data_IF_701569515191
#
_entry.id   IF_701569515191
#
_cell.length_a   1.000
_cell.length_b   1.000
_cell.length_c   1.000
_cell.angle_alpha   90.00
_cell.angle_beta   90.00
_cell.angle_gamma   90.00
#
_symmetry.space_group_name_H-M   'P 1'
#
loop_
_entity.id
_entity.type
_entity.pdbx_description
1 polymer ?
#
# COMPACT_ATOMS: atom_id res chain seq x y z
N UNK A 1 4.43 28.32 -1.34
CA UNK A 1 3.53 26.73 -1.75
C UNK A 1 4.82 25.67 -1.67
N UNK A 2 5.89 25.98 -2.40
CA UNK A 2 7.33 25.33 -2.42
C UNK A 2 7.61 24.70 -0.84
N UNK A 3 7.46 25.52 0.25
CA UNK A 3 8.16 25.07 1.27
C UNK A 3 7.03 24.05 2.32
N UNK A 4 5.37 24.06 2.18
CA UNK A 4 4.86 23.37 2.71
C UNK A 4 4.99 21.74 1.58
N UNK A 5 5.01 21.45 0.90
CA UNK A 5 5.19 20.49 0.25
C UNK A 5 6.37 19.52 0.49
N UNK A 6 7.49 20.48 0.64
CA UNK A 6 8.84 19.93 1.05
C UNK A 6 8.85 19.80 2.72
N UNK A 7 7.71 20.42 3.15
CA UNK A 7 7.65 19.78 4.69
C UNK A 7 7.26 18.50 4.70
N UNK A 8 6.11 18.46 3.57
CA UNK A 8 5.03 17.43 3.81
C UNK A 8 5.89 16.01 3.44
N UNK A 9 6.93 16.28 2.63
CA UNK A 9 7.65 15.02 1.58
C UNK A 9 8.95 14.68 3.04
N UNK A 10 8.92 15.61 4.18
CA UNK A 10 10.03 15.71 5.10
C UNK A 10 9.64 14.81 5.94
N UNK A 11 8.36 14.66 6.43
CA UNK A 11 7.15 14.09 7.30
C UNK A 11 7.08 12.62 6.75
N UNK A 12 7.04 12.74 5.45
CA UNK A 12 6.75 11.37 4.80
C UNK A 12 8.13 10.04 5.42
N UNK A 13 8.98 10.99 5.10
CA UNK A 13 10.95 10.49 5.74
C UNK A 13 10.71 9.75 7.09
N UNK A 14 9.94 11.02 8.15
CA UNK A 14 9.93 10.66 9.31
C UNK A 14 8.69 9.16 9.42
N UNK A 15 8.09 9.08 9.31
CA UNK A 15 6.58 8.69 9.24
C UNK A 15 7.61 7.07 7.78
N UNK A 16 7.92 6.96 7.27
CA UNK A 16 8.30 5.81 6.85
C UNK A 16 9.19 5.23 7.76
N UNK A 17 10.86 6.12 7.98
CA UNK A 17 11.22 5.34 9.34
C UNK A 17 10.35 4.87 10.41
N UNK A 18 9.36 5.26 11.06
CA UNK A 18 9.21 4.78 11.92
C UNK A 18 8.22 3.54 11.80
N UNK A 19 7.66 3.29 10.68
CA UNK A 19 6.97 2.19 10.24
C UNK A 19 7.90 0.68 10.04
N UNK A 20 9.11 1.41 8.93
CA UNK A 20 10.47 0.67 9.08
C UNK A 20 10.86 -0.20 10.30
N UNK A 21 10.57 0.60 11.40
CA UNK A 21 11.45 0.12 12.79
C UNK A 21 10.05 -0.19 13.50
N UNK A 22 9.02 -0.28 12.88
CA UNK A 22 7.87 -0.54 13.92
C UNK A 22 8.39 -2.13 15.06
N UNK A 23 8.47 -2.23 16.29
CA UNK A 23 8.62 -3.18 17.42
C UNK A 23 7.64 -4.13 17.42
N UNK A 24 6.27 -3.86 16.71
CA UNK A 24 5.20 -4.75 16.88
C UNK A 24 5.56 -6.15 15.70
N UNK A 25 6.90 -5.67 14.42
CA UNK A 25 6.73 -6.69 13.62
C UNK A 25 8.64 -6.83 13.59
N UNK A 26 8.99 -8.04 13.70
CA UNK A 26 10.06 -8.75 13.22
C UNK A 26 10.75 -8.16 11.85
N UNK A 27 11.37 -7.44 11.37
CA UNK A 27 11.84 -6.85 10.52
C UNK A 27 12.84 -7.92 10.03
N UNK A 28 13.38 -8.69 9.47
CA UNK A 28 14.30 -9.08 8.49
C UNK A 28 14.80 -8.08 7.62
N UNK A 29 16.45 -7.68 7.37
CA UNK A 29 17.04 -7.02 6.15
C UNK A 29 16.20 -7.18 4.90
N UNK A 30 15.58 -8.18 4.58
CA UNK A 30 14.68 -8.71 3.27
C UNK A 30 13.67 -7.84 3.12
N UNK A 31 12.86 -8.06 4.01
CA UNK A 31 11.16 -7.74 4.63
C UNK A 31 11.52 -6.26 5.13
N UNK A 32 12.35 -5.96 5.16
CA UNK A 32 12.47 -3.80 5.22
C UNK A 32 12.94 -3.19 4.16
N UNK A 33 13.58 -3.92 3.56
CA UNK A 33 14.27 -3.42 1.90
C UNK A 33 12.81 -3.31 1.44
N UNK A 34 12.05 -4.77 1.22
CA UNK A 34 11.17 -4.66 0.38
C UNK A 34 9.84 -3.63 1.29
N UNK A 35 9.48 -3.09 2.32
CA UNK A 35 8.36 -2.94 2.33
C UNK A 35 8.69 -1.15 2.15
N UNK A 36 9.86 -0.74 2.25
CA UNK A 36 10.41 0.19 2.20
C UNK A 36 10.53 0.66 0.38
N UNK A 37 10.92 -0.30 -0.50
CA UNK A 37 10.40 -0.42 -1.75
C UNK A 37 8.87 0.12 -2.23
N UNK A 38 8.10 -0.82 -0.93
CA UNK A 38 6.74 -1.17 -1.88
C UNK A 38 6.13 0.64 -1.36
N UNK A 39 7.07 1.08 -0.37
CA UNK A 39 6.02 2.42 0.27
C UNK A 39 6.57 3.40 -0.78
N UNK A 40 8.06 3.40 -1.24
CA UNK A 40 8.32 4.67 -2.18
C UNK A 40 7.74 4.46 -3.34
N UNK A 41 7.59 3.20 -4.36
CA UNK A 41 6.90 2.91 -5.64
C UNK A 41 5.32 3.10 -5.34
N UNK A 42 4.54 2.91 -4.57
CA UNK A 42 3.22 3.17 -3.95
C UNK A 42 2.70 4.68 -3.95
N UNK A 43 3.07 5.17 -2.92
CA UNK A 43 2.89 6.20 -2.29
C UNK A 43 3.35 7.61 -2.79
N UNK A 44 4.48 7.42 -3.62
CA UNK A 44 5.13 8.71 -3.93
C UNK A 44 5.18 9.20 -5.54
N UNK A 45 4.90 9.85 -6.01
CA UNK A 45 4.75 10.11 -7.07
C UNK A 45 3.26 10.70 -7.60
N UNK A 46 2.77 10.68 -6.55
CA UNK A 46 1.27 11.20 -6.81
C UNK A 46 1.39 12.91 -6.90
N UNK A 47 0.02 13.84 -7.19
CA UNK A 47 0.51 15.25 -6.86
C UNK A 47 0.17 15.79 -5.70
N UNK A 48 -0.03 14.10 -4.53
CA UNK A 48 -0.23 15.00 -3.06
C UNK A 48 -1.52 15.70 -2.55
N UNK A 49 -2.70 15.91 -3.75
CA UNK A 49 -3.37 16.77 -3.17
C UNK A 49 -4.40 16.56 -2.09
N UNK A 50 -4.31 15.53 -2.13
CA UNK A 50 -5.44 15.19 -0.97
C UNK A 50 -4.62 15.56 0.27
N UNK A 51 -3.65 14.88 0.44
CA UNK A 51 -2.60 14.81 1.91
C UNK A 51 -2.45 16.50 1.79
N UNK A 52 -2.09 17.05 0.89
CA UNK A 52 -1.76 18.07 1.32
C UNK A 52 -3.25 19.65 1.67
N UNK A 53 -4.44 18.97 1.01
CA UNK A 53 -5.63 19.56 1.46
C UNK A 53 -5.71 19.46 2.76
N UNK A 54 -5.20 18.45 3.40
CA UNK A 54 -5.51 18.49 4.98
C UNK A 54 -5.00 19.72 5.82
N UNK A 55 -4.10 19.86 5.65
CA UNK A 55 -2.88 20.55 5.67
C UNK A 55 -3.51 22.03 5.71
N UNK A 56 -4.21 22.44 4.59
CA UNK A 56 -4.42 23.82 3.95
C UNK A 56 -5.53 23.88 4.71
N UNK A 57 -6.72 23.44 4.97
CA UNK A 57 -7.67 23.01 5.29
C UNK A 57 -7.27 23.44 7.32
N UNK A 58 -6.50 22.54 7.34
CA UNK A 58 -6.50 23.24 8.99
C UNK A 58 -6.22 24.04 9.29
N UNK A 59 -5.09 24.72 8.45
CA UNK A 59 -4.62 25.71 8.59
C UNK A 59 -5.77 27.23 7.96
N UNK A 60 -6.54 26.90 7.22
CA UNK A 60 -7.81 28.11 7.18
C UNK A 60 -8.40 27.82 8.58
N UNK A 61 -8.94 26.96 8.76
CA UNK A 61 -9.82 26.37 9.89
C UNK A 61 -8.96 27.22 11.31
N UNK A 62 -7.92 27.46 11.15
CA UNK A 62 -7.17 27.94 12.40
C UNK A 62 -7.72 29.99 12.44
N UNK A 63 -8.32 30.35 11.10
CA UNK A 63 -8.65 31.41 11.05
C UNK A 63 -7.59 32.29 11.44
N UNK A 64 -6.59 32.39 10.38
CA UNK A 64 -5.22 33.12 10.13
C UNK A 64 -4.28 33.07 11.22
N UNK A 65 -3.93 32.32 12.34
CA UNK A 65 -2.91 31.67 13.18
C UNK A 65 -2.21 30.94 12.64
N UNK A 66 -0.74 31.57 12.77
CA UNK A 66 0.13 30.22 12.31
C UNK A 66 -0.13 28.87 12.78
N UNK A 67 0.69 28.06 12.47
CA UNK A 67 0.48 26.84 12.75
C UNK A 67 1.98 26.61 13.88
N UNK A 68 2.03 25.63 14.91
CA UNK A 68 3.24 25.19 15.53
C UNK A 68 3.54 24.34 14.68
N UNK A 69 5.07 23.65 14.72
CA UNK A 69 5.77 23.16 14.45
C UNK A 69 5.05 21.46 15.02
N UNK A 70 4.33 21.54 16.23
CA UNK A 70 3.62 20.06 16.27
C UNK A 70 2.42 19.81 15.40
N UNK A 71 1.63 20.97 15.69
CA UNK A 71 0.49 21.25 14.68
C UNK A 71 0.45 20.62 12.74
N UNK A 72 1.86 21.48 12.65
CA UNK A 72 2.25 21.04 11.03
C UNK A 72 2.43 19.85 10.96
N UNK A 73 3.34 19.16 11.86
CA UNK A 73 3.74 17.65 11.97
C UNK A 73 2.20 17.05 11.66
N UNK A 74 1.58 17.21 12.63
CA UNK A 74 0.60 16.54 13.20
C UNK A 74 -0.46 16.52 11.65
N UNK A 75 -0.68 17.56 11.38
CA UNK A 75 -1.36 17.91 9.96
C UNK A 75 -1.03 17.10 8.70
N UNK A 76 0.57 17.23 9.00
CA UNK A 76 1.43 16.29 7.85
C UNK A 76 1.00 14.93 7.89
N UNK A 77 0.93 14.36 9.14
CA UNK A 77 0.86 13.56 9.50
C UNK A 77 -0.73 12.55 9.04
N UNK A 78 -1.42 13.08 9.53
CA UNK A 78 -2.87 12.82 8.65
C UNK A 78 -3.38 13.00 7.12
N UNK A 79 -2.79 13.95 6.73
CA UNK A 79 -2.26 14.10 5.58
C UNK A 79 -1.39 12.99 4.68
N UNK A 80 -0.78 12.51 5.06
CA UNK A 80 0.45 10.71 4.67
C UNK A 80 -0.76 10.16 4.95
N UNK A 81 -1.44 9.45 5.90
CA UNK A 81 -2.86 8.41 6.15
C UNK A 81 -3.35 8.62 5.31
N UNK A 82 -4.45 9.62 4.20
CA UNK A 82 -5.09 9.61 3.45
C UNK A 82 -4.10 9.09 2.27
N UNK A 83 -3.01 9.74 2.21
CA UNK A 83 -2.32 9.29 0.77
C UNK A 83 -1.99 7.60 0.87
N UNK A 84 -1.86 6.86 2.12
CA UNK A 84 -1.50 6.20 2.23
C UNK A 84 -2.91 5.04 1.61
N UNK A 85 -4.11 5.62 2.67
CA UNK A 85 -5.24 4.58 2.25
C UNK A 85 -5.69 4.89 0.46
N UNK A 86 -5.15 6.25 -0.31
CA UNK A 86 -5.53 6.17 -1.64
C UNK A 86 -4.71 5.27 -2.16
N UNK A 87 -3.32 4.91 -1.41
CA UNK A 87 -2.14 4.40 -2.19
C UNK A 87 -2.86 2.62 -2.29
N UNK A 88 -3.53 1.98 -0.80
CA UNK A 88 -3.76 0.67 -0.83
C UNK A 88 -4.56 0.68 -2.01
N UNK A 89 -5.48 1.39 -2.15
CA UNK A 89 -6.95 1.14 -3.00
C UNK A 89 -6.49 1.18 -4.39
N UNK A 90 -5.04 2.00 -4.69
CA UNK A 90 -5.21 2.14 -6.04
C UNK A 90 -4.28 0.58 -6.63
N UNK A 91 -3.47 0.41 -5.40
CA UNK A 91 -2.56 -1.25 -5.95
C UNK A 91 -3.52 -2.58 -6.05
N UNK A 92 -4.65 -2.38 -5.51
CA UNK A 92 -5.81 -3.50 -5.68
C UNK A 92 -7.11 -3.07 -6.97
N UNK A 93 -7.30 -1.55 -7.11
CA UNK A 93 -7.31 -1.55 -8.08
C UNK A 93 -7.03 -1.79 -9.93
N UNK A 94 -5.66 -1.17 -9.52
CA UNK A 94 -4.48 -1.56 -10.35
C UNK A 94 -4.75 -3.36 -10.88
N UNK A 95 -4.74 -4.19 -9.54
CA UNK A 95 -5.10 -5.63 -9.99
C UNK A 95 -6.42 -6.03 -10.47
N UNK A 96 -7.39 -5.48 -9.88
CA UNK A 96 -8.46 -5.83 -9.95
C UNK A 96 -8.94 -5.56 -11.42
N UNK A 97 -8.27 -4.44 -12.29
CA UNK A 97 -8.26 -4.11 -13.82
C UNK A 97 -7.37 -4.72 -14.46
N UNK A 98 -6.41 -5.21 -14.32
CA UNK A 98 -5.31 -5.95 -15.08
C UNK A 98 -4.47 -4.25 -15.21
N UNK A 99 -4.30 -3.49 -14.65
CA UNK A 99 -3.69 -2.52 -15.35
C UNK A 99 -2.27 -2.46 -15.43
N UNK A 100 -1.99 -1.67 -16.43
CA UNK A 100 -0.07 -1.75 -16.76
C UNK A 100 0.52 -0.89 -16.45
N UNK A 101 -0.26 0.41 -16.36
CA UNK A 101 0.56 1.24 -15.90
C UNK A 101 -0.01 2.58 -14.93
N UNK A 102 1.01 2.98 -13.91
CA UNK A 102 0.58 3.94 -13.17
C UNK A 102 1.19 5.02 -12.75
N UNK A 103 0.89 6.16 -12.18
CA UNK A 103 2.11 7.15 -12.62
C UNK A 103 2.98 7.31 -13.18
N UNK A 104 2.70 6.83 -14.58
CA UNK A 104 3.93 6.79 -15.33
C UNK A 104 4.90 5.74 -15.51
N UNK A 105 4.71 4.68 -14.44
CA UNK A 105 5.61 3.21 -14.16
C UNK A 105 4.47 2.24 -14.07
N UNK A 106 5.08 1.26 -14.78
CA UNK A 106 4.41 -0.25 -14.59
C UNK A 106 3.34 -0.33 -13.02
N UNK A 107 2.44 -0.73 -12.70
CA UNK A 107 1.74 -1.02 -11.67
C UNK A 107 2.33 -1.96 -10.93
N UNK A 108 2.90 -1.89 -9.70
CA UNK A 108 3.60 -2.90 -8.67
C UNK A 108 3.17 -4.26 -8.68
N UNK A 109 2.14 -4.35 -9.07
CA UNK A 109 1.79 -6.29 -9.22
C UNK A 109 2.41 -6.64 -10.71
N UNK A 110 2.60 -5.75 -11.32
CA UNK A 110 4.18 -5.87 -12.63
C UNK A 110 5.17 -6.33 -13.26
N UNK A 111 5.68 -5.67 -11.50
CA UNK A 111 7.09 -5.54 -11.70
C UNK A 111 7.92 -6.92 -11.69
N UNK A 112 8.92 -7.01 -12.21
CA UNK A 112 9.70 -8.64 -12.30
C UNK A 112 10.47 -9.30 -11.04
N UNK A 113 10.27 -8.49 -9.71
CA UNK A 113 10.58 -9.31 -8.52
C UNK A 113 9.92 -9.58 -7.54
N UNK A 114 8.52 -9.92 -7.89
CA UNK A 114 8.51 -11.65 -6.98
C UNK A 114 7.73 -11.72 -5.87
N UNK A 115 7.61 -10.36 -4.85
CA UNK A 115 7.33 -11.28 -3.33
C UNK A 115 5.60 -11.04 -3.58
N UNK A 116 5.13 -10.80 -3.98
CA UNK A 116 3.47 -10.86 -4.62
C UNK A 116 3.11 -12.30 -5.03
N UNK A 117 3.70 -12.29 -6.74
CA UNK A 117 3.65 -13.54 -7.83
C UNK A 117 4.23 -14.61 -7.10
N UNK A 118 5.11 -14.98 -5.86
CA UNK A 118 5.98 -16.09 -4.95
C UNK A 118 4.61 -16.00 -3.85
N UNK A 119 4.36 -15.07 -2.91
CA UNK A 119 3.08 -15.12 -2.00
C UNK A 119 1.93 -15.53 -3.23
N UNK A 120 1.56 -15.38 -3.93
CA UNK A 120 0.28 -15.30 -4.51
C UNK A 120 0.34 -17.26 -5.32
N UNK A 121 1.46 -17.48 -5.62
CA UNK A 121 2.30 -18.84 -5.87
C UNK A 121 1.77 -20.11 -4.75
N UNK A 122 2.55 -19.53 -3.99
CA UNK A 122 2.93 -19.96 -2.73
C UNK A 122 1.65 -20.19 -1.76
N UNK A 123 0.92 -19.19 -2.06
CA UNK A 123 -0.41 -19.30 -1.63
C UNK A 123 -1.16 -20.48 -1.56
N UNK A 124 -1.14 -20.08 -2.99
CA UNK A 124 -2.33 -21.10 -3.85
C UNK A 124 -2.07 -22.51 -3.87
N UNK A 125 -0.42 -22.81 -3.44
CA UNK A 125 -0.22 -24.40 -3.41
C UNK A 125 -0.71 -24.49 -2.05
N UNK A 126 -0.13 -23.73 -1.25
CA UNK A 126 -0.68 -24.20 0.22
C UNK A 126 -1.94 -24.57 0.27
N UNK A 127 -2.95 -23.80 -0.36
CA UNK A 127 -4.60 -23.83 -0.35
C UNK A 127 -5.18 -25.03 -0.93
N UNK A 128 -4.28 -25.40 -2.06
CA UNK A 128 -4.70 -26.70 -2.92
C UNK A 128 -3.89 -28.08 -2.43
N UNK A 129 -2.97 -27.93 -1.51
CA UNK A 129 -2.36 -29.12 -0.74
C UNK A 129 -3.25 -29.47 0.47
N UNK A 130 -3.96 -28.29 1.02
CA UNK A 130 -5.08 -28.06 2.16
C UNK A 130 -6.47 -28.69 1.91
N UNK A 131 -6.87 -28.22 0.95
CA UNK A 131 -8.72 -28.86 0.03
C UNK A 131 -7.73 -30.59 -0.58
N UNK A 132 -6.62 -30.67 -1.13
CA UNK A 132 -6.57 -32.56 -1.46
C UNK A 132 -6.13 -33.40 -0.50
N UNK A 133 -5.68 -33.18 0.90
CA UNK A 133 -5.72 -33.31 2.05
C UNK A 133 -6.37 -33.71 2.49
N UNK A 134 -7.81 -32.93 2.47
CA UNK A 134 -9.54 -33.06 2.85
C UNK A 134 -9.98 -33.91 2.45
N UNK A 135 -10.72 -35.41 4.30
CA UNK A 135 -10.85 -36.73 3.55
C UNK A 135 -11.97 -36.89 2.60
N UNK A 136 -13.10 -36.06 2.66
CA UNK A 136 -13.96 -35.69 1.42
C UNK A 136 -14.02 -35.06 -0.11
N UNK A 137 -14.41 -35.79 -0.87
CA UNK A 137 -13.80 -35.86 -2.55
C UNK A 137 -15.03 -34.65 -2.43
N UNK A 138 -16.41 -34.95 -1.89
CA UNK A 138 -17.61 -33.94 -2.47
C UNK A 138 -16.99 -32.70 -2.42
N UNK A 139 -16.41 -32.38 -0.92
CA UNK A 139 -15.87 -31.18 -0.66
C UNK A 139 -14.46 -30.30 -1.07
N UNK A 140 -13.69 -31.35 -1.35
CA UNK A 140 -12.80 -31.36 -2.45
C UNK A 140 -13.13 -30.95 -3.70
N UNK A 141 -14.32 -30.89 -4.35
CA UNK A 141 -15.05 -30.77 -5.68
C UNK A 141 -15.35 -29.02 -5.12
N UNK A 142 -15.86 -28.89 -4.67
CA UNK A 142 -16.83 -27.91 -4.19
C UNK A 142 -15.13 -26.71 -3.83
N UNK A 143 -14.38 -27.25 -3.08
CA UNK A 143 -13.65 -25.88 -2.56
C UNK A 143 -12.68 -25.68 -3.67
N UNK A 144 -12.46 -26.98 -4.67
CA UNK A 144 -11.29 -26.44 -6.13
C UNK A 144 -12.47 -25.85 -6.91
N UNK A 145 -13.88 -25.90 -7.18
CA UNK A 145 -14.92 -25.22 -7.92
C UNK A 145 -14.71 -23.53 -7.61
N UNK A 146 -14.56 -23.67 -6.17
CA UNK A 146 -14.47 -22.40 -5.44
C UNK A 146 -13.10 -21.60 -5.92
N UNK A 147 -12.11 -22.35 -5.60
CA UNK A 147 -10.73 -21.36 -6.68
C UNK A 147 -10.42 -21.17 -7.75
N UNK A 148 -10.84 -22.08 -8.32
CA UNK A 148 -10.86 -22.06 -9.60
C UNK A 148 -11.09 -20.77 -10.37
N UNK A 149 -12.40 -19.83 -9.56
CA UNK A 149 -13.31 -19.01 -9.89
C UNK A 149 -12.70 -17.85 -9.60
N UNK A 150 -11.17 -17.61 -8.44
CA UNK A 150 -11.21 -16.57 -7.84
C UNK A 150 -9.38 -16.33 -8.24
N UNK A 151 -8.84 -17.75 -8.69
CA UNK A 151 -6.78 -17.65 -8.93
C UNK A 151 -7.07 -17.15 -10.47
N UNK A 152 -6.19 -16.66 -11.14
CA UNK A 152 -6.10 -16.29 -11.88
C UNK A 152 -7.14 -15.90 -13.19
N UNK A 153 -8.25 -15.63 -12.96
CA UNK A 153 -9.73 -14.82 -13.21
C UNK A 153 -9.14 -13.71 -14.53
N UNK A 154 -9.13 -14.46 -15.20
CA UNK A 154 -9.45 -13.58 -16.96
C UNK A 154 -10.54 -13.00 -17.17
N UNK A 155 -10.69 -11.74 -16.64
CA UNK A 155 -12.14 -11.15 -17.37
C UNK A 155 -12.74 -11.77 -19.09
#
# INVERSE_FOLDING_TARGET
MTDLKSRFLQVYSVLKSELLNDPDFEFTDDSRHWVERMLDYNVLGGKLNRGLSVVDSYKLLKLGKELTDDEMFLACSLGWCIEWLQAYFLVLDDIMDGSHTRRGQPCWFRMPKDAYLEYEQTSYEKITNSIEAHPSKAVQAVLKSFLAKIYKRQK
#
